data_IF_703630980799
#
_entry.id   IF_703630980799
#
_cell.length_a   1.000
_cell.length_b   1.000
_cell.length_c   1.000
_cell.angle_alpha   90.00
_cell.angle_beta   90.00
_cell.angle_gamma   90.00
#
_symmetry.space_group_name_H-M   'P 1'
#
loop_
_entity.id
_entity.type
_entity.pdbx_description
1 polymer ?
#
# COMPACT_ATOMS: atom_id res chain seq x y z
N UNK A 1 62.41 -26.52 55.34
CA UNK A 1 61.70 -25.94 54.00
C UNK A 1 61.51 -27.11 52.69
N UNK A 2 60.54 -27.64 53.82
CA UNK A 2 59.51 -28.93 53.01
C UNK A 2 58.24 -29.18 53.75
N UNK A 3 57.45 -29.46 52.95
CA UNK A 3 55.90 -29.75 53.35
C UNK A 3 54.74 -28.50 53.47
N UNK A 4 54.52 -27.67 52.66
CA UNK A 4 53.71 -26.74 51.82
C UNK A 4 53.08 -27.35 51.10
N UNK A 5 52.76 -28.55 50.80
CA UNK A 5 51.91 -29.23 49.59
C UNK A 5 50.86 -29.69 50.36
N UNK A 6 49.90 -28.70 50.21
CA UNK A 6 48.40 -28.38 50.85
C UNK A 6 47.93 -29.24 49.71
N UNK A 7 47.34 -31.02 50.12
CA UNK A 7 46.69 -31.33 49.43
C UNK A 7 45.29 -30.73 49.11
N UNK A 8 45.24 -30.43 47.36
CA UNK A 8 43.86 -29.79 46.86
C UNK A 8 43.31 -31.12 47.24
N UNK A 9 41.99 -30.96 48.21
CA UNK A 9 41.26 -32.44 48.00
C UNK A 9 40.39 -32.80 46.63
N UNK A 10 40.62 -33.60 46.63
CA UNK A 10 40.13 -34.42 44.74
C UNK A 10 38.90 -34.02 44.77
N UNK A 11 38.17 -34.01 46.10
CA UNK A 11 36.54 -33.92 46.10
C UNK A 11 35.99 -32.65 45.29
N UNK A 12 36.68 -31.53 45.19
CA UNK A 12 36.26 -30.43 44.86
C UNK A 12 36.58 -30.05 43.65
N UNK A 13 37.74 -30.75 43.05
CA UNK A 13 38.40 -30.43 41.49
C UNK A 13 37.19 -31.51 40.19
N UNK A 14 36.76 -32.58 40.79
CA UNK A 14 36.15 -33.09 39.82
C UNK A 14 35.22 -32.61 39.27
N UNK A 15 34.32 -31.91 40.32
CA UNK A 15 32.73 -31.63 39.45
C UNK A 15 33.07 -30.25 38.78
N UNK A 16 34.05 -29.90 39.39
CA UNK A 16 34.36 -28.41 38.45
C UNK A 16 34.71 -28.99 36.88
N UNK A 17 35.86 -30.16 37.10
CA UNK A 17 36.18 -30.75 35.64
C UNK A 17 34.86 -31.19 34.95
N UNK A 18 34.32 -31.94 35.45
CA UNK A 18 33.42 -32.03 34.79
C UNK A 18 32.08 -31.19 34.30
N UNK A 19 31.79 -30.36 34.89
CA UNK A 19 31.02 -29.08 34.66
C UNK A 19 31.70 -28.16 33.50
N UNK A 20 32.80 -27.67 33.40
CA UNK A 20 33.23 -26.99 32.46
C UNK A 20 33.59 -27.78 30.86
N UNK A 21 33.51 -29.25 31.64
CA UNK A 21 33.83 -29.91 30.03
C UNK A 21 31.95 -30.12 29.27
N UNK A 22 31.13 -30.49 29.92
CA UNK A 22 29.49 -30.00 29.61
C UNK A 22 29.39 -28.83 29.10
N UNK A 23 30.07 -27.97 29.83
CA UNK A 23 29.56 -26.47 29.64
C UNK A 23 30.66 -26.28 27.81
N UNK A 24 31.49 -27.09 27.73
CA UNK A 24 32.43 -26.50 26.39
C UNK A 24 31.79 -27.63 25.40
N UNK A 25 30.98 -28.51 26.15
CA UNK A 25 30.44 -29.49 24.51
C UNK A 25 28.81 -28.92 24.17
N UNK A 26 28.51 -27.93 25.01
CA UNK A 26 26.89 -27.33 25.09
C UNK A 26 27.52 -25.93 23.63
N UNK A 27 28.51 -25.32 24.16
CA UNK A 27 29.19 -24.28 22.64
C UNK A 27 28.87 -25.14 21.94
N UNK A 28 29.86 -25.98 21.93
CA UNK A 28 30.58 -27.26 20.94
C UNK A 28 28.99 -27.16 19.84
N UNK A 29 28.21 -28.22 20.72
CA UNK A 29 26.45 -27.94 19.86
C UNK A 29 26.19 -27.08 19.29
N UNK A 30 25.80 -26.09 19.79
CA UNK A 30 25.10 -24.71 19.94
C UNK A 30 26.04 -24.23 18.16
N UNK A 31 27.23 -23.92 18.45
CA UNK A 31 27.55 -23.75 17.40
C UNK A 31 27.86 -24.67 15.91
N UNK A 32 28.10 -25.42 15.84
CA UNK A 32 27.82 -26.55 14.70
C UNK A 32 26.56 -26.94 14.30
N UNK A 33 25.44 -27.15 15.43
CA UNK A 33 23.77 -27.81 14.43
C UNK A 33 23.06 -26.71 14.63
N UNK A 34 23.32 -24.96 15.27
CA UNK A 34 22.81 -24.40 14.67
C UNK A 34 22.76 -22.93 13.98
N UNK A 35 24.30 -22.65 14.25
CA UNK A 35 24.96 -21.63 13.38
C UNK A 35 25.21 -21.63 12.63
N UNK A 36 26.11 -22.85 12.09
CA UNK A 36 26.65 -23.67 10.81
C UNK A 36 25.60 -23.79 9.79
N UNK A 37 23.83 -24.73 10.09
CA UNK A 37 23.31 -24.55 9.12
C UNK A 37 22.40 -23.43 8.77
N UNK A 38 22.53 -22.39 9.89
CA UNK A 38 21.65 -21.16 9.40
C UNK A 38 22.89 -19.95 8.66
N UNK A 39 24.08 -19.95 8.61
CA UNK A 39 25.18 -19.66 7.93
C UNK A 39 24.95 -20.36 6.23
N UNK A 40 25.04 -21.27 6.37
CA UNK A 40 24.99 -22.34 4.63
C UNK A 40 23.78 -22.45 4.16
N UNK A 41 22.46 -22.34 5.11
CA UNK A 41 21.07 -21.85 4.29
C UNK A 41 21.04 -20.52 3.83
N UNK A 42 21.80 -19.36 4.72
CA UNK A 42 21.94 -17.81 4.42
C UNK A 42 22.70 -17.64 3.44
N UNK A 43 24.08 -18.57 2.96
CA UNK A 43 24.52 -18.23 2.28
C UNK A 43 24.32 -18.67 0.71
N UNK A 44 23.31 -19.72 0.56
CA UNK A 44 22.52 -20.10 -0.50
C UNK A 44 22.54 -19.30 -1.78
N UNK A 45 22.77 -19.43 -2.80
CA UNK A 45 22.36 -18.60 -3.88
C UNK A 45 20.96 -18.12 -4.12
N UNK A 46 20.34 -19.17 -3.53
CA UNK A 46 18.87 -19.25 -4.08
C UNK A 46 18.30 -17.91 -2.93
N UNK A 47 18.99 -17.86 -1.61
CA UNK A 47 18.39 -16.92 -0.85
C UNK A 47 18.45 -15.56 -1.21
N UNK A 48 20.32 -15.50 -1.73
CA UNK A 48 20.13 -14.06 -1.74
C UNK A 48 19.80 -14.02 -2.68
N UNK A 49 19.20 -14.45 -4.03
CA UNK A 49 18.64 -13.88 -5.15
C UNK A 49 17.30 -13.66 -5.04
N UNK A 50 16.61 -14.16 -4.02
CA UNK A 50 15.04 -14.14 -3.95
C UNK A 50 15.07 -13.00 -3.26
N UNK A 51 16.01 -12.55 -1.89
CA UNK A 51 15.80 -11.27 -1.42
C UNK A 51 16.13 -10.03 -1.89
N UNK A 52 17.10 -10.39 -3.02
CA UNK A 52 17.48 -9.23 -4.13
C UNK A 52 16.45 -8.86 -4.98
N UNK A 53 15.87 -9.84 -5.04
CA UNK A 53 14.13 -10.06 -6.32
C UNK A 53 13.37 -9.16 -4.96
N UNK A 54 12.95 -9.02 -4.01
CA UNK A 54 12.31 -7.94 -2.75
C UNK A 54 12.73 -7.05 -2.91
N UNK A 55 14.03 -7.01 -2.69
CA UNK A 55 14.62 -5.93 -2.27
C UNK A 55 15.27 -4.60 -3.60
N UNK A 56 14.59 -5.01 -4.30
CA UNK A 56 15.10 -4.74 -5.87
C UNK A 56 13.95 -3.81 -5.36
N UNK A 57 13.55 -2.05 -5.29
CA UNK A 57 12.54 -1.63 -5.36
C UNK A 57 12.16 -1.59 -7.26
N UNK A 58 10.68 -2.40 -7.19
CA UNK A 58 10.23 -2.32 -8.77
C UNK A 58 10.59 -0.69 -9.01
N UNK A 59 11.55 -0.44 -9.84
CA UNK A 59 12.00 0.89 -10.57
C UNK A 59 10.53 0.95 -11.82
N UNK A 60 9.61 1.17 -11.08
CA UNK A 60 8.79 1.72 -11.83
C UNK A 60 9.55 3.08 -12.93
N UNK A 61 9.40 2.61 -13.60
CA UNK A 61 9.28 2.89 -15.09
C UNK A 61 8.51 4.23 -15.07
N UNK A 62 8.28 5.24 -15.23
CA UNK A 62 7.33 6.56 -15.01
C UNK A 62 6.10 6.31 -16.29
N UNK A 63 5.46 5.78 -15.52
CA UNK A 63 4.16 5.17 -16.21
C UNK A 63 2.99 5.54 -15.16
N UNK A 64 1.81 5.59 -16.01
CA UNK A 64 1.99 6.19 -17.56
C UNK A 64 2.43 7.25 -18.12
N UNK A 65 3.05 6.97 -19.26
CA UNK A 65 3.30 8.51 -20.36
C UNK A 65 2.22 9.78 -20.55
N UNK A 66 2.02 10.84 -20.16
CA UNK A 66 1.23 11.54 -20.04
C UNK A 66 0.12 11.41 -21.56
N UNK A 67 -1.16 11.24 -21.44
CA UNK A 67 -2.59 10.71 -22.18
C UNK A 67 -2.00 11.69 -23.39
N UNK A 68 -1.71 11.39 -24.30
CA UNK A 68 -1.55 12.52 -25.75
C UNK A 68 -2.98 12.11 -25.73
N UNK A 69 -3.70 13.02 -25.72
CA UNK A 69 -5.71 12.95 -26.75
C UNK A 69 -5.15 12.90 -27.77
N UNK A 70 -6.07 11.30 -28.42
CA UNK A 70 -5.97 10.99 -29.74
C UNK A 70 -6.38 12.01 -30.80
N UNK A 71 -6.08 12.74 -30.75
CA UNK A 71 -6.78 13.98 -32.10
C UNK A 71 -7.46 12.98 -33.03
N UNK A 72 -8.10 11.93 -33.70
CA UNK A 72 -8.86 11.31 -34.32
C UNK A 72 -9.22 9.91 -34.30
N UNK A 73 -10.59 10.81 -34.03
CA UNK A 73 -11.91 9.91 -34.52
C UNK A 73 -13.09 10.62 -34.47
N UNK A 74 -12.95 10.73 -36.10
CA UNK A 74 -15.06 11.24 -36.11
C UNK A 74 -15.97 10.49 -36.30
N UNK A 75 -16.27 10.46 -34.97
CA UNK A 75 -18.09 10.14 -34.51
C UNK A 75 -18.80 11.00 -34.61
N UNK A 76 -19.02 11.46 -35.88
CA UNK A 76 -21.09 11.93 -36.09
C UNK A 76 -21.89 11.06 -35.61
N UNK A 77 -21.83 11.22 -34.12
CA UNK A 77 -23.10 11.05 -33.03
C UNK A 77 -23.32 12.05 -31.98
N UNK A 78 -24.15 13.05 -32.67
CA UNK A 78 -24.25 14.38 -31.99
C UNK A 78 -25.78 13.90 -30.93
N UNK A 79 -25.13 13.30 -29.80
CA UNK A 79 -26.07 13.47 -28.94
C UNK A 79 -25.85 15.11 -28.45
N UNK A 80 -26.94 15.87 -28.83
CA UNK A 80 -27.39 16.95 -27.87
C UNK A 80 -27.06 16.79 -26.80
N UNK A 81 -26.11 16.81 -26.11
CA UNK A 81 -25.86 17.27 -24.71
C UNK A 81 -26.38 18.78 -24.39
N UNK A 82 -27.64 19.67 -24.44
CA UNK A 82 -28.03 21.00 -23.96
C UNK A 82 -27.33 20.91 -22.47
N UNK A 83 -26.21 21.87 -22.26
CA UNK A 83 -25.62 21.88 -21.10
C UNK A 83 -24.74 22.53 -21.31
N UNK A 84 -24.22 23.62 -21.98
CA UNK A 84 -23.22 24.64 -21.90
C UNK A 84 -23.75 25.44 -20.24
N UNK A 85 -22.75 25.06 -19.53
CA UNK A 85 -22.39 25.43 -18.09
C UNK A 85 -20.63 25.57 -18.19
N UNK A 86 -21.03 26.86 -18.44
CA UNK A 86 -19.38 27.58 -18.10
C UNK A 86 -18.46 27.31 -17.02
N UNK A 87 -17.52 26.42 -17.46
CA UNK A 87 -16.32 25.86 -16.69
C UNK A 87 -15.83 26.63 -15.77
N UNK A 88 -16.78 27.79 -14.82
CA UNK A 88 -15.83 28.88 -13.82
C UNK A 88 -15.67 28.13 -12.66
N UNK A 89 -14.42 27.67 -11.94
CA UNK A 89 -14.29 26.93 -10.42
C UNK A 89 -14.65 25.83 -10.80
N UNK A 90 -13.74 24.45 -11.08
CA UNK A 90 -14.16 22.87 -11.13
C UNK A 90 -14.03 22.39 -10.28
N UNK A 91 -15.63 22.37 -9.69
CA UNK A 91 -16.14 21.58 -8.87
C UNK A 91 -17.11 20.34 -9.31
N UNK A 92 -16.57 19.30 -8.99
CA UNK A 92 -17.29 18.22 -9.96
C UNK A 92 -18.32 17.52 -8.44
N UNK A 93 -19.24 17.34 -8.98
CA UNK A 93 -20.21 16.72 -7.71
C UNK A 93 -20.71 15.47 -8.50
N UNK A 94 -20.85 15.01 -7.04
CA UNK A 94 -21.03 13.50 -6.89
C UNK A 94 -22.37 12.77 -8.42
N UNK A 95 -23.39 13.40 -7.85
CA UNK A 95 -24.47 13.86 -9.02
C UNK A 95 -23.98 14.02 -10.47
N UNK A 96 -22.73 14.56 -10.51
CA UNK A 96 -22.47 14.78 -12.07
C UNK A 96 -22.05 13.33 -12.52
N UNK A 97 -21.38 12.89 -11.85
CA UNK A 97 -20.53 11.32 -11.85
C UNK A 97 -21.61 10.16 -12.14
N UNK A 98 -22.60 10.23 -10.97
CA UNK A 98 -23.61 9.65 -11.41
C UNK A 98 -24.36 8.74 -12.33
N UNK A 99 -25.07 10.20 -12.92
CA UNK A 99 -25.88 10.82 -13.78
C UNK A 99 -25.16 10.38 -15.28
N UNK A 100 -23.66 10.51 -15.54
CA UNK A 100 -22.77 10.29 -16.47
C UNK A 100 -22.70 9.00 -16.99
N UNK A 101 -23.16 8.67 -18.46
CA UNK A 101 -23.74 7.00 -19.33
C UNK A 101 -21.71 7.40 -19.75
N UNK A 102 -21.36 6.23 -19.34
CA UNK A 102 -19.81 5.42 -19.57
C UNK A 102 -19.77 4.77 -20.06
N UNK A 103 -19.17 4.75 -21.51
CA UNK A 103 -18.68 3.54 -22.38
C UNK A 103 -18.10 2.70 -22.03
N UNK A 104 -18.69 1.42 -21.52
CA UNK A 104 -18.12 0.17 -20.71
C UNK A 104 -17.08 -0.30 -21.06
N UNK A 105 -16.63 -0.21 -21.95
CA UNK A 105 -15.55 -0.46 -22.81
C UNK A 105 -14.35 0.50 -22.04
N UNK A 106 -14.01 1.72 -22.11
CA UNK A 106 -13.22 2.38 -21.71
C UNK A 106 -13.66 2.41 -19.95
N UNK A 107 -14.79 2.38 -19.52
CA UNK A 107 -14.43 2.14 -17.79
C UNK A 107 -13.85 0.76 -17.58
N UNK A 108 -14.07 -0.64 -18.18
CA UNK A 108 -13.37 -1.26 -17.52
C UNK A 108 -11.79 -1.78 -18.25
N UNK A 109 -11.82 -0.90 -19.17
CA UNK A 109 -10.16 -0.27 -19.28
C UNK A 109 -9.20 0.26 -18.04
N UNK A 110 -10.22 1.14 -17.90
CA UNK A 110 -9.99 2.31 -16.53
C UNK A 110 -9.85 0.84 -15.37
N UNK A 111 -11.08 0.32 -15.16
CA UNK A 111 -11.31 -0.73 -13.71
C UNK A 111 -9.61 -0.82 -14.00
N UNK A 112 -8.74 -1.68 -14.83
CA UNK A 112 -7.97 -2.52 -14.82
C UNK A 112 -6.68 -1.38 -14.49
N UNK A 113 -6.61 -0.17 -14.79
CA UNK A 113 -5.45 0.65 -15.06
C UNK A 113 -4.85 1.51 -14.39
N UNK A 114 -6.52 2.06 -13.39
CA UNK A 114 -6.19 3.11 -12.51
C UNK A 114 -5.64 2.96 -11.17
N UNK A 115 -5.50 1.43 -10.49
CA UNK A 115 -4.40 1.18 -9.67
C UNK A 115 -2.75 0.55 -10.28
N UNK A 116 -2.75 1.11 -11.21
CA UNK A 116 -1.72 0.48 -11.36
C UNK A 116 -0.81 1.29 -11.88
N UNK A 117 0.71 2.13 -11.33
CA UNK A 117 1.68 1.23 -10.60
C UNK A 117 1.22 1.42 -9.07
N UNK A 118 -0.10 1.73 -8.63
CA UNK A 118 -1.27 2.14 -7.55
C UNK A 118 -1.53 3.27 -7.02
N UNK A 119 -2.81 3.25 -6.83
CA UNK A 119 -3.10 4.56 -6.75
C UNK A 119 -2.66 5.98 -6.95
N UNK A 120 -2.16 6.21 -7.83
CA UNK A 120 -1.79 7.61 -8.41
C UNK A 120 -2.55 8.47 -8.05
N UNK A 121 -4.35 8.77 -8.23
CA UNK A 121 -5.19 9.10 -7.39
C UNK A 121 -5.12 10.22 -6.48
N UNK A 122 -5.00 9.14 -5.38
CA UNK A 122 -5.10 9.04 -4.07
C UNK A 122 -3.97 10.01 -3.44
N UNK A 123 -3.86 10.98 -2.63
CA UNK A 123 -2.50 11.93 -1.82
C UNK A 123 -2.29 10.52 -0.90
N UNK A 124 -0.86 10.44 -1.10
CA UNK A 124 -0.14 9.40 0.20
C UNK A 124 0.25 10.29 0.96
N UNK A 125 0.38 10.23 2.16
CA UNK A 125 0.61 11.42 3.47
C UNK A 125 0.79 10.60 4.63
N UNK A 126 2.18 11.08 5.62
CA UNK A 126 1.80 10.46 7.28
C UNK A 126 0.72 11.52 7.73
N UNK A 127 0.23 11.10 8.86
CA UNK A 127 -0.88 11.08 9.61
C UNK A 127 -0.68 13.02 9.92
N UNK A 128 0.91 13.47 10.50
CA UNK A 128 1.13 14.27 10.67
C UNK A 128 0.96 15.41 9.72
N UNK A 129 1.84 15.37 8.28
CA UNK A 129 1.50 15.87 7.54
C UNK A 129 -0.01 16.16 6.81
N UNK A 130 -0.74 15.25 6.53
CA UNK A 130 -2.47 14.98 6.44
C UNK A 130 -3.15 16.05 7.46
N UNK A 131 -2.54 16.13 8.55
CA UNK A 131 -3.27 17.06 9.49
C UNK A 131 -2.84 18.38 9.81
N UNK A 132 -1.58 18.69 9.09
CA UNK A 132 -0.74 19.90 8.72
C UNK A 132 -1.51 20.91 7.30
N UNK A 133 -1.87 19.86 6.58
CA UNK A 133 -2.18 19.87 4.95
C UNK A 133 -3.83 20.42 5.27
N UNK A 134 -4.56 19.92 5.81
CA UNK A 134 -6.07 19.46 5.87
C UNK A 134 -6.60 19.64 7.82
N UNK A 135 -6.33 20.67 8.56
CA UNK A 135 -6.78 20.52 9.03
C UNK A 135 -8.12 20.19 10.01
N UNK A 136 -9.10 19.99 9.32
CA UNK A 136 -10.28 19.30 9.40
C UNK A 136 -10.43 18.01 9.62
N UNK A 137 -9.21 16.95 9.44
CA UNK A 137 -9.15 15.54 9.87
C UNK A 137 -8.62 15.88 11.07
N UNK A 138 -7.91 16.43 11.41
CA UNK A 138 -7.04 16.44 12.76
C UNK A 138 -8.51 16.53 13.89
N UNK A 139 -9.51 17.08 13.69
CA UNK A 139 -10.64 17.73 14.42
C UNK A 139 -11.66 16.59 14.72
N UNK A 140 -11.85 15.77 13.49
CA UNK A 140 -12.66 14.85 13.44
C UNK A 140 -12.48 13.24 13.85
N UNK A 141 -10.97 13.51 14.81
CA UNK A 141 -10.37 12.29 15.16
C UNK A 141 -10.33 11.08 14.17
N UNK A 142 -10.10 10.91 13.50
CA UNK A 142 -10.64 10.23 12.19
C UNK A 142 -9.87 8.02 12.16
N UNK A 143 -10.18 7.50 12.35
CA UNK A 143 -10.23 5.90 12.37
C UNK A 143 -10.34 5.60 10.76
N UNK A 144 -9.55 4.82 10.94
CA UNK A 144 -9.12 3.92 9.53
C UNK A 144 -10.73 2.81 9.22
N UNK A 145 -11.95 3.58 8.47
CA UNK A 145 -12.89 2.16 8.73
C UNK A 145 -13.02 0.91 7.97
N UNK A 146 -11.70 0.49 7.84
CA UNK A 146 -11.46 -1.35 7.14
C UNK A 146 -10.62 -1.74 8.58
N UNK A 147 -9.66 -1.38 9.20
CA UNK A 147 -9.35 -2.22 10.60
C UNK A 147 -9.77 -1.75 11.73
N UNK A 148 -10.61 -0.07 11.87
CA UNK A 148 -10.96 0.04 13.03
C UNK A 148 -9.68 0.76 13.81
N UNK A 149 -8.80 1.25 13.78
CA UNK A 149 -7.99 1.54 14.61
C UNK A 149 -8.04 3.10 14.02
N UNK A 150 -7.07 3.34 15.23
CA UNK A 150 -6.63 4.90 15.04
C UNK A 150 -5.29 5.37 14.16
N UNK A 151 -5.71 6.50 13.57
CA UNK A 151 -3.91 6.37 12.77
C UNK A 151 -2.95 7.45 13.73
N UNK A 152 -2.24 6.73 13.00
CA UNK A 152 -0.63 6.68 14.39
C UNK A 152 0.08 7.94 13.16
N UNK A 153 1.24 8.56 14.10
CA UNK A 153 1.86 9.68 13.60
C UNK A 153 3.05 9.50 12.36
N UNK A 154 3.18 8.26 12.35
CA UNK A 154 4.01 7.08 11.10
C UNK A 154 3.66 6.49 10.27
N UNK A 155 1.79 6.71 10.62
CA UNK A 155 1.42 5.58 9.63
C UNK A 155 1.02 6.40 8.19
N UNK A 156 1.24 5.47 6.90
CA UNK A 156 1.00 5.46 5.62
C UNK A 156 -0.36 5.61 4.99
N UNK A 157 -1.05 6.76 4.91
CA UNK A 157 -2.17 6.88 4.55
C UNK A 157 -2.60 7.47 3.66
N UNK A 158 -3.83 6.91 2.70
CA UNK A 158 -4.15 7.17 1.31
C UNK A 158 -5.47 7.90 1.66
N UNK A 159 -5.12 9.15 1.18
CA UNK A 159 -6.41 10.13 0.78
C UNK A 159 -6.93 10.04 -0.39
N UNK A 160 -8.25 9.57 -0.15
CA UNK A 160 -9.09 9.44 -1.10
C UNK A 160 -9.57 10.65 -1.92
N UNK A 161 -10.34 11.18 -3.28
CA UNK A 161 -11.12 12.19 -3.79
C UNK A 161 -12.27 12.39 -3.05
N UNK A 162 -12.86 11.62 -2.64
CA UNK A 162 -14.12 11.71 -1.27
C UNK A 162 -13.77 12.18 0.06
N UNK A 163 -12.88 12.48 0.37
CA UNK A 163 -12.18 13.60 1.51
C UNK A 163 -11.92 11.91 2.66
N UNK A 164 -12.23 10.98 2.06
CA UNK A 164 -11.91 9.36 3.58
C UNK A 164 -10.51 8.71 3.34
N UNK A 165 -9.92 8.85 4.08
CA UNK A 165 -8.76 8.30 4.62
C UNK A 165 -8.75 7.12 5.13
N UNK A 166 -7.64 6.51 5.17
CA UNK A 166 -7.13 5.16 5.20
C UNK A 166 -5.90 4.20 5.33
N UNK A 167 -5.36 3.84 6.23
CA UNK A 167 -4.47 3.41 6.14
C UNK A 167 -4.00 2.61 4.91
N UNK A 168 -2.72 2.64 4.20
CA UNK A 168 -2.12 2.91 2.81
C UNK A 168 -2.66 1.07 2.99
N UNK A 169 -2.15 0.14 3.33
CA UNK A 169 -2.19 -1.25 3.42
C UNK A 169 -3.37 -1.90 3.66
N UNK A 170 -4.52 -0.84 4.46
CA UNK A 170 -5.86 -1.97 4.70
C UNK A 170 -6.41 -1.67 3.01
N UNK A 171 -6.57 -0.17 2.44
CA UNK A 171 -7.00 -0.30 1.04
C UNK A 171 -6.46 -0.86 0.35
N UNK A 172 -4.97 -1.05 0.32
CA UNK A 172 -4.45 -2.20 -0.69
C UNK A 172 -4.94 -3.30 -0.52
N UNK A 173 -5.43 -4.17 0.62
CA UNK A 173 -5.62 -5.34 1.07
C UNK A 173 -7.02 -5.26 0.81
N UNK A 174 -8.05 -4.36 1.14
CA UNK A 174 -9.25 -4.14 0.53
C UNK A 174 -9.56 -4.22 -1.00
N UNK A 175 -8.55 -3.51 -1.62
CA UNK A 175 -8.84 -4.02 -3.07
C UNK A 175 -8.63 -5.55 -3.46
N UNK A 176 -7.86 -6.03 -2.66
CA UNK A 176 -6.81 -7.62 -3.57
C UNK A 176 -8.16 -8.38 -3.14
N UNK A 177 -9.07 -8.14 -1.68
CA UNK A 177 -9.83 -9.13 -1.55
C UNK A 177 -11.18 -9.07 -2.66
N UNK A 178 -11.41 -7.74 -3.40
CA UNK A 178 -12.26 -7.85 -3.89
C UNK A 178 -11.86 -8.36 -5.59
N UNK A 179 -10.30 -8.11 -5.83
CA UNK A 179 -10.57 -8.77 -7.27
C UNK A 179 -10.57 -10.62 -6.97
N UNK A 180 -9.74 -11.02 -5.82
CA UNK A 180 -10.22 -12.98 -5.44
C UNK A 180 -11.01 -13.17 -5.93
N UNK A 181 -12.45 -12.43 -5.59
CA UNK A 181 -13.54 -13.10 -5.37
C UNK A 181 -14.51 -13.17 -7.07
N UNK A 182 -13.86 -12.47 -8.38
CA UNK A 182 -14.56 -12.59 -9.41
C UNK A 182 -13.35 -12.03 -10.57
N UNK A 183 -12.97 -13.57 -10.40
CA UNK A 183 -11.50 -14.00 -11.69
C UNK A 183 -12.32 -12.84 -13.15
N UNK A 184 -13.39 -13.52 -13.13
CA UNK A 184 -13.82 -12.99 -14.37
C UNK A 184 -14.57 -11.63 -14.76
N UNK A 185 -14.85 -10.49 -13.41
CA UNK A 185 -15.48 -9.25 -13.42
C UNK A 185 -14.82 -8.14 -13.27
N UNK A 186 -14.95 -7.23 -13.95
CA UNK A 186 -14.05 -5.85 -13.67
C UNK A 186 -14.64 -5.23 -12.75
N UNK A 187 -13.80 -5.60 -11.13
CA UNK A 187 -13.75 -4.55 -9.70
C UNK A 187 -14.17 -3.24 -9.85
N UNK A 188 -15.45 -2.85 -10.15
CA UNK A 188 -15.15 -1.52 -9.66
C UNK A 188 -15.30 -1.01 -8.06
N UNK A 189 -13.74 -0.51 -7.74
CA UNK A 189 -13.50 0.05 -6.76
C UNK A 189 -14.20 0.81 -6.31
N UNK A 190 -14.96 0.71 -4.76
CA UNK A 190 -15.52 1.88 -4.34
C UNK A 190 -15.35 2.11 -3.16
N UNK A 191 -15.38 3.65 -2.71
CA UNK A 191 -14.38 4.14 -1.26
C UNK A 191 -15.57 3.37 -0.13
N UNK A 192 -15.11 2.53 0.32
CA UNK A 192 -15.53 1.76 1.87
C UNK A 192 -16.32 3.06 3.27
N UNK A 193 -16.39 4.29 3.04
CA UNK A 193 -17.15 4.89 3.77
C UNK A 193 -18.48 5.27 3.25
N UNK A 194 -18.38 6.02 2.18
CA UNK A 194 -19.45 6.89 1.19
C UNK A 194 -19.89 6.20 -0.31
N UNK A 195 -19.38 5.13 -0.34
CA UNK A 195 -19.58 3.95 -1.96
C UNK A 195 -19.19 4.48 -3.06
N UNK A 196 -18.77 5.39 -3.34
CA UNK A 196 -17.92 6.32 -4.35
C UNK A 196 -17.18 5.38 -4.91
N UNK A 197 -17.89 5.14 -6.69
CA UNK A 197 -17.35 4.65 -7.16
C UNK A 197 -16.25 5.13 -7.97
N UNK A 198 -15.04 4.94 -7.59
CA UNK A 198 -13.06 5.92 -8.19
C UNK A 198 -13.39 5.14 -9.53
N UNK A 199 -13.65 4.33 -9.84
CA UNK A 199 -13.43 4.46 -11.17
C UNK A 199 -14.33 5.03 -12.02
N UNK A 200 -15.71 5.39 -11.86
CA UNK A 200 -16.49 6.23 -12.63
C UNK A 200 -15.90 7.38 -12.79
N UNK A 201 -15.65 7.90 -11.04
CA UNK A 201 -15.22 9.26 -10.97
C UNK A 201 -13.97 9.58 -12.38
N UNK A 202 -12.83 8.95 -11.88
CA UNK A 202 -11.82 8.45 -12.73
C UNK A 202 -12.09 8.90 -14.40
N UNK A 203 -12.80 7.60 -14.70
CA UNK A 203 -13.36 7.98 -15.93
C UNK A 203 -13.96 9.21 -16.69
N UNK A 204 -14.20 9.98 -15.77
CA UNK A 204 -15.46 11.35 -15.87
C UNK A 204 -14.33 12.11 -16.25
N UNK A 205 -13.30 11.97 -15.11
CA UNK A 205 -11.79 13.25 -15.55
C UNK A 205 -11.17 13.60 -16.45
N UNK A 206 -11.53 11.69 -17.29
CA UNK A 206 -10.24 11.48 -18.37
C UNK A 206 -11.62 11.99 -19.75
N UNK A 207 -12.55 11.43 -19.71
CA UNK A 207 -13.55 12.08 -20.64
C UNK A 207 -13.85 13.53 -20.65
N UNK A 208 -13.48 14.24 -19.90
CA UNK A 208 -14.15 15.66 -19.56
C UNK A 208 -12.39 16.43 -19.87
N UNK A 209 -11.26 15.66 -19.95
CA UNK A 209 -9.70 17.12 -19.63
C UNK A 209 -9.96 17.37 -18.72
N UNK A 210 -10.13 16.75 -17.63
CA UNK A 210 -10.12 17.40 -16.11
C UNK A 210 -8.72 16.83 -15.25
N UNK A 211 -7.70 17.55 -14.42
CA UNK A 211 -7.04 16.99 -13.90
C UNK A 211 -7.60 16.98 -12.33
N UNK A 212 -7.56 15.88 -11.72
CA UNK A 212 -7.73 15.38 -10.44
C UNK A 212 -7.40 16.09 -9.29
N UNK A 213 -5.62 16.65 -9.40
CA UNK A 213 -4.93 17.33 -8.49
C UNK A 213 -5.51 18.91 -8.68
N UNK A 214 -6.37 19.70 -10.02
CA UNK A 214 -6.75 20.83 -10.06
C UNK A 214 -8.22 20.85 -9.84
N UNK A 215 -8.95 19.75 -10.06
CA UNK A 215 -10.23 19.85 -9.58
C UNK A 215 -10.73 19.13 -8.65
N UNK A 216 -11.56 20.05 -7.19
CA UNK A 216 -11.76 18.96 -6.18
C UNK A 216 -12.92 18.75 -6.63
N UNK A 217 -13.35 17.34 -5.84
CA UNK A 217 -14.59 16.40 -5.69
C UNK A 217 -15.35 17.02 -4.80
N UNK A 218 -16.91 17.34 -4.96
CA UNK A 218 -17.83 17.57 -4.36
C UNK A 218 -18.46 15.84 -3.63
N UNK A 219 -18.70 15.24 -2.09
CA UNK A 219 -19.19 14.45 -2.19
C UNK A 219 -20.43 14.56 -1.19
N UNK A 220 -20.88 15.93 -1.76
CA UNK A 220 -22.10 16.52 -0.65
C UNK A 220 -23.29 16.51 -1.35
N UNK A 221 -23.31 17.08 -2.84
CA UNK A 221 -24.35 16.99 -3.55
C UNK A 221 -24.44 16.42 -5.22
#
# INVERSE_FOLDING_TARGET
MSDLLTFYDFRVLIPIGIAASVAYLGIYIWKYLIVWPIKTFLSLRFVILFFKAIVNPFKIKQYPPPYKPNKKRNSNKKTKANGTNEVQGKIVKRSQVDQYIFNQSTLNATANSIFSPEFQYCEELTRDALFEKYPDHAKKRELCSICIENLHSKDLLLLLPCDHVYHRDCLHDFKRTLQTTNSNQVVMVRCPTCQLNLVRLYQYYIDHGLDFKEVKFDNKG
#
